data_IF_808933974027
#
_entry.id   IF_808933974027
#
_cell.length_a   1.000
_cell.length_b   1.000
_cell.length_c   1.000
_cell.angle_alpha   90.00
_cell.angle_beta   90.00
_cell.angle_gamma   90.00
#
_symmetry.space_group_name_H-M   'P 1'
#
loop_
_entity.id
_entity.type
_entity.pdbx_description
1 polymer ?
#
# COMPACT_ATOMS: atom_id res chain seq x y z
N UNK A 1 -22.66 21.42 24.65
CA UNK A 1 -22.81 20.17 24.93
C UNK A 1 -21.80 19.46 23.41
N UNK A 2 -21.05 19.19 23.95
CA UNK A 2 -20.13 17.73 23.09
C UNK A 2 -20.79 16.91 23.18
N UNK A 3 -21.62 15.66 22.76
CA UNK A 3 -21.91 14.39 22.95
C UNK A 3 -20.58 13.37 22.57
N UNK A 4 -19.35 13.12 23.44
CA UNK A 4 -17.92 12.95 22.98
C UNK A 4 -19.15 11.03 22.76
N UNK A 5 -18.89 10.97 21.04
CA UNK A 5 -19.07 9.25 21.09
C UNK A 5 -17.85 8.40 21.39
N UNK A 6 -18.18 7.64 22.06
CA UNK A 6 -17.33 6.15 21.86
C UNK A 6 -17.22 5.17 20.87
N UNK A 7 -16.09 5.48 20.00
CA UNK A 7 -15.77 4.19 19.30
C UNK A 7 -15.54 2.55 19.84
N UNK A 8 -15.93 1.67 20.11
CA UNK A 8 -15.42 0.28 20.60
C UNK A 8 -15.21 -0.54 18.89
N UNK A 9 -14.41 -0.84 18.50
CA UNK A 9 -14.10 -2.23 17.95
C UNK A 9 -15.24 -3.59 18.44
N UNK A 10 -15.63 -3.57 17.73
CA UNK A 10 -16.70 -4.50 17.81
C UNK A 10 -16.09 -6.04 18.03
N UNK A 11 -15.51 -6.67 18.59
CA UNK A 11 -14.46 -7.90 18.82
C UNK A 11 -15.35 -9.02 18.66
N UNK A 12 -16.37 -9.26 17.64
CA UNK A 12 -16.99 -10.66 17.14
C UNK A 12 -15.33 -11.42 16.66
N UNK A 13 -15.23 -12.56 17.36
CA UNK A 13 -13.85 -13.07 17.34
C UNK A 13 -14.27 -14.12 16.35
N UNK A 14 -14.30 -13.36 14.96
CA UNK A 14 -13.78 -13.93 13.54
C UNK A 14 -12.47 -12.69 13.18
N UNK A 15 -11.50 -13.63 13.31
CA UNK A 15 -10.17 -13.26 12.49
C UNK A 15 -10.57 -11.88 11.42
N UNK A 16 -10.57 -10.44 11.69
CA UNK A 16 -9.81 -9.60 10.40
C UNK A 16 -8.96 -10.12 9.84
N UNK A 17 -9.20 -11.15 8.60
CA UNK A 17 -7.81 -11.20 7.85
C UNK A 17 -8.23 -10.15 6.47
N UNK A 18 -7.68 -8.68 6.93
CA UNK A 18 -7.36 -8.13 5.75
C UNK A 18 -6.06 -7.43 5.26
N UNK A 19 -6.58 -8.07 3.71
CA UNK A 19 -5.20 -7.81 3.13
C UNK A 19 -4.95 -6.27 2.92
N UNK A 20 -3.69 -5.64 3.00
CA UNK A 20 -3.38 -4.56 2.35
C UNK A 20 -3.69 -4.46 1.22
N UNK A 21 -4.18 -3.43 0.44
CA UNK A 21 -4.67 -2.72 -0.83
C UNK A 21 -3.06 -1.92 -1.43
N UNK A 22 -3.19 -2.06 -3.01
CA UNK A 22 -1.59 -1.84 -3.74
C UNK A 22 -2.27 -0.52 -4.85
N UNK A 23 -1.25 0.06 -4.87
CA UNK A 23 -1.49 1.11 -6.01
C UNK A 23 -1.15 0.88 -7.02
N UNK A 24 -2.23 0.83 -8.31
CA UNK A 24 -1.32 1.06 -9.97
C UNK A 24 -0.03 1.54 -10.52
N UNK A 25 0.54 0.78 -10.53
CA UNK A 25 1.84 1.81 -11.49
C UNK A 25 1.72 2.77 -12.56
N UNK A 26 2.40 3.47 -12.39
CA UNK A 26 2.99 4.43 -14.05
C UNK A 26 3.49 3.52 -14.79
N UNK A 27 3.56 3.51 -16.04
CA UNK A 27 4.01 2.67 -16.93
C UNK A 27 4.43 3.77 -17.70
N UNK A 28 5.85 3.81 -18.15
CA UNK A 28 6.53 4.92 -18.98
C UNK A 28 6.97 3.79 -20.09
N UNK A 29 7.05 4.34 -21.71
CA UNK A 29 6.99 3.51 -22.74
C UNK A 29 7.81 3.74 -23.88
N UNK A 30 9.26 3.20 -23.86
CA UNK A 30 10.27 3.70 -25.19
C UNK A 30 10.39 1.82 -25.42
N UNK A 31 10.14 0.92 -25.93
CA UNK A 31 10.42 -0.30 -26.61
C UNK A 31 10.54 -1.31 -25.84
N UNK A 32 10.47 -2.39 -26.10
CA UNK A 32 10.71 -4.01 -25.08
C UNK A 32 11.67 -4.44 -23.94
N UNK A 33 12.28 -3.13 -23.27
CA UNK A 33 12.94 -3.39 -22.07
C UNK A 33 12.64 -4.15 -21.21
N UNK A 34 13.47 -4.68 -20.03
CA UNK A 34 13.17 -5.73 -19.19
C UNK A 34 12.43 -4.52 -18.38
N UNK A 35 12.83 -3.39 -18.24
CA UNK A 35 12.32 -2.28 -17.60
C UNK A 35 10.59 -2.22 -17.92
N UNK A 36 10.49 -2.59 -18.90
CA UNK A 36 8.85 -1.98 -19.38
C UNK A 36 8.05 -3.28 -19.69
N UNK A 37 8.88 -4.56 -19.67
CA UNK A 37 8.06 -6.11 -19.22
C UNK A 37 7.62 -6.08 -17.96
N UNK A 38 9.00 -5.15 -17.04
CA UNK A 38 8.47 -5.63 -15.43
C UNK A 38 7.29 -4.50 -15.41
N UNK A 39 7.20 -3.44 -15.77
CA UNK A 39 6.25 -2.29 -15.38
C UNK A 39 4.59 -3.00 -15.98
N UNK A 40 4.90 -3.53 -17.49
CA UNK A 40 3.64 -4.16 -17.64
C UNK A 40 2.87 -5.37 -17.02
N UNK A 41 4.06 -6.22 -16.53
CA UNK A 41 3.65 -7.37 -15.62
C UNK A 41 2.90 -7.16 -14.30
N UNK A 42 3.21 -5.86 -13.95
CA UNK A 42 2.92 -5.52 -12.60
C UNK A 42 1.65 -4.80 -12.81
N UNK A 43 1.42 -4.51 -13.68
CA UNK A 43 0.14 -3.66 -14.34
C UNK A 43 -0.99 -4.74 -14.05
N UNK A 44 -0.67 -6.03 -14.68
CA UNK A 44 -1.36 -7.07 -14.77
C UNK A 44 -1.82 -7.77 -14.03
N UNK A 45 -3.68 -7.84 -13.32
CA UNK A 45 -3.35 -8.90 -11.86
C UNK A 45 -3.68 -9.81 -11.76
N UNK A 46 -2.75 -10.51 -10.79
CA UNK A 46 -2.59 -11.73 -10.89
C UNK A 46 -1.19 -12.25 -11.61
N UNK A 47 -0.26 -11.53 -12.48
CA UNK A 47 0.40 -11.88 -13.35
C UNK A 47 1.76 -11.66 -12.73
N UNK A 48 2.30 -11.79 -11.08
CA UNK A 48 3.25 -11.95 -10.04
C UNK A 48 3.73 -12.85 -10.49
N UNK A 49 4.96 -13.88 -11.07
CA UNK A 49 5.54 -14.43 -11.11
C UNK A 49 6.94 -14.93 -10.71
N UNK A 50 7.55 -15.68 -10.43
CA UNK A 50 9.00 -16.49 -10.32
C UNK A 50 9.32 -16.08 -11.53
N UNK A 51 9.03 -15.66 -12.84
CA UNK A 51 9.48 -15.46 -14.17
C UNK A 51 9.30 -14.09 -13.96
N UNK A 52 8.66 -13.49 -13.91
CA UNK A 52 8.06 -11.42 -13.99
C UNK A 52 9.21 -10.74 -13.05
N UNK A 53 9.19 -11.62 -11.50
CA UNK A 53 10.40 -11.77 -10.57
C UNK A 53 12.05 -11.05 -11.11
N UNK A 54 12.22 -12.64 -12.09
CA UNK A 54 13.34 -12.15 -12.59
C UNK A 54 13.65 -11.45 -13.74
N UNK A 55 12.36 -11.20 -14.32
CA UNK A 55 12.69 -9.80 -15.39
C UNK A 55 12.98 -8.29 -14.87
N UNK A 56 12.17 -8.41 -13.91
CA UNK A 56 12.05 -7.09 -12.75
C UNK A 56 13.94 -6.85 -11.85
N UNK A 57 14.56 -8.20 -11.61
CA UNK A 57 15.95 -8.03 -11.27
C UNK A 57 16.69 -7.64 -12.29
N UNK A 58 16.73 -8.02 -13.17
CA UNK A 58 17.40 -8.17 -14.59
C UNK A 58 17.33 -6.76 -14.71
N UNK A 59 16.04 -5.71 -15.01
CA UNK A 59 15.87 -4.74 -15.50
C UNK A 59 16.52 -3.73 -14.42
N UNK A 60 16.64 -3.52 -13.36
CA UNK A 60 17.19 -2.99 -11.98
C UNK A 60 18.74 -2.45 -12.13
N UNK A 61 19.57 -3.65 -13.06
CA UNK A 61 20.96 -3.94 -13.45
C UNK A 61 21.19 -3.24 -14.57
N UNK A 62 19.97 -2.58 -15.33
CA UNK A 62 20.68 -1.78 -16.55
C UNK A 62 21.01 -0.22 -16.55
N UNK A 63 22.49 0.09 -17.01
CA UNK A 63 23.16 1.34 -16.86
C UNK A 63 22.54 2.32 -17.15
N UNK A 64 21.86 1.53 -18.29
CA UNK A 64 20.72 3.30 -19.31
C UNK A 64 19.61 3.81 -18.25
N UNK A 65 19.15 3.14 -17.21
CA UNK A 65 18.32 3.67 -16.96
C UNK A 65 18.40 4.71 -16.35
N UNK A 66 17.47 5.54 -16.50
CA UNK A 66 16.89 7.21 -15.86
C UNK A 66 17.26 7.02 -14.46
N UNK A 67 17.65 8.16 -13.55
CA UNK A 67 17.38 7.95 -12.21
C UNK A 67 15.80 7.73 -11.77
N UNK A 68 14.92 8.56 -12.33
CA UNK A 68 13.54 8.07 -12.59
C UNK A 68 13.55 6.81 -12.87
N UNK A 69 13.52 6.36 -14.50
CA UNK A 69 12.87 4.79 -14.53
C UNK A 69 13.91 3.72 -13.55
N UNK A 70 14.89 4.10 -12.86
CA UNK A 70 15.61 3.09 -11.70
C UNK A 70 14.53 2.84 -10.92
N UNK A 71 14.62 4.29 -10.58
CA UNK A 71 13.33 4.20 -9.18
C UNK A 71 11.88 3.34 -9.29
N UNK A 72 11.49 3.62 -10.72
CA UNK A 72 10.01 3.04 -11.22
C UNK A 72 10.52 1.29 -11.30
N UNK A 73 11.50 1.07 -11.85
CA UNK A 73 11.34 -0.44 -11.98
C UNK A 73 12.13 -1.15 -10.30
N UNK A 74 13.26 -0.52 -9.84
CA UNK A 74 12.96 -0.51 -8.26
C UNK A 74 12.05 -0.85 -7.89
N UNK A 75 10.62 0.01 -7.59
CA UNK A 75 9.41 -0.24 -7.37
C UNK A 75 8.51 -1.12 -7.84
N UNK A 76 8.93 -1.19 -9.59
CA UNK A 76 7.51 -2.62 -9.60
C UNK A 76 8.35 -3.87 -9.47
N UNK A 77 10.01 -3.98 -9.05
CA UNK A 77 10.18 -5.03 -8.48
C UNK A 77 9.88 -5.27 -7.28
N UNK A 78 9.89 -5.01 -6.24
CA UNK A 78 9.76 -4.30 -4.87
C UNK A 78 7.81 -5.14 -5.01
N UNK A 79 6.82 -4.59 -6.17
CA UNK A 79 5.85 -5.17 -6.17
C UNK A 79 5.37 -6.12 -6.26
N UNK A 80 6.21 -6.86 -7.16
CA UNK A 80 6.19 -8.18 -8.11
C UNK A 80 6.58 -9.10 -6.45
N UNK A 81 7.70 -8.77 -5.94
CA UNK A 81 8.26 -9.17 -4.17
C UNK A 81 7.64 -9.36 -3.35
N UNK A 82 6.57 -8.14 -3.17
CA UNK A 82 5.26 -8.02 -2.17
C UNK A 82 4.24 -9.27 -2.59
N UNK A 83 3.90 -9.30 -3.50
CA UNK A 83 2.71 -9.97 -4.13
C UNK A 83 3.54 -11.65 -4.59
N UNK A 84 4.59 -12.04 -4.24
CA UNK A 84 4.97 -13.03 -4.25
C UNK A 84 5.33 -14.01 -3.00
N UNK A 85 5.05 -13.10 -2.21
CA UNK A 85 5.38 -12.96 -0.44
C UNK A 85 6.42 -12.98 0.26
N UNK A 86 7.79 -12.55 -0.79
CA UNK A 86 8.99 -12.14 -0.52
C UNK A 86 9.34 -10.66 -0.26
N UNK A 87 9.01 -10.03 1.44
CA UNK A 87 8.38 -9.05 1.93
C UNK A 87 9.67 -8.45 2.28
N UNK A 88 10.88 -8.92 2.95
CA UNK A 88 12.18 -8.04 2.87
C UNK A 88 12.68 -7.95 2.09
N UNK A 89 12.62 -8.81 0.49
CA UNK A 89 12.86 -8.06 -0.58
C UNK A 89 12.35 -7.31 -1.46
N UNK A 90 11.51 -6.75 -0.99
CA UNK A 90 10.48 -6.47 -1.17
C UNK A 90 10.88 -4.94 -0.60
N UNK A 91 10.82 -4.76 0.78
CA UNK A 91 11.33 -3.78 1.68
C UNK A 91 12.32 -2.78 1.48
N UNK A 92 13.66 -3.74 1.05
CA UNK A 92 14.71 -3.14 0.80
C UNK A 92 14.63 -2.51 -1.10
N UNK A 93 13.41 -3.15 -1.91
CA UNK A 93 13.82 -2.27 -2.99
C UNK A 93 12.87 -1.21 -2.94
N UNK A 94 11.55 -1.30 -2.07
CA UNK A 94 10.78 -0.30 -2.20
C UNK A 94 11.61 0.86 -1.38
N UNK A 95 12.51 0.91 -0.68
CA UNK A 95 13.36 1.93 0.28
C UNK A 95 14.19 2.50 -0.51
N UNK A 96 14.86 1.94 -1.65
CA UNK A 96 15.42 2.53 -2.66
C UNK A 96 15.04 3.40 -3.72
N UNK A 97 14.09 2.46 -3.85
CA UNK A 97 12.74 3.62 -4.57
C UNK A 97 12.80 4.62 -4.41
N UNK A 98 11.84 4.56 -3.01
CA UNK A 98 11.32 6.14 -2.43
C UNK A 98 12.60 7.40 -1.72
N UNK A 99 13.85 6.50 -1.89
CA UNK A 99 15.41 7.48 -2.05
C UNK A 99 15.96 8.21 -3.54
N UNK A 100 15.28 7.21 -4.35
CA UNK A 100 16.14 7.45 -6.09
C UNK A 100 15.09 9.13 -5.67
N UNK A 101 13.68 9.04 -5.60
CA UNK A 101 13.10 10.17 -4.91
C UNK A 101 12.46 10.81 -6.94
N UNK A 102 12.00 9.65 -7.43
CA UNK A 102 10.29 10.20 -8.36
C UNK A 102 9.53 10.66 -6.65
N UNK A 103 9.00 11.46 -7.09
CA UNK A 103 7.95 12.06 -6.19
C UNK A 103 6.82 10.98 -6.17
N UNK A 104 6.87 9.86 -6.43
CA UNK A 104 5.54 8.86 -6.21
C UNK A 104 5.32 7.94 -4.44
N UNK A 105 4.52 9.08 -4.15
CA UNK A 105 3.97 8.90 -2.87
C UNK A 105 3.08 7.82 -3.08
N UNK A 106 3.05 7.20 -4.23
CA UNK A 106 2.40 5.85 -4.23
C UNK A 106 2.88 4.90 -4.31
N UNK A 107 4.42 4.91 -4.18
CA UNK A 107 5.91 3.95 -3.28
C UNK A 107 5.34 4.01 -1.95
N UNK A 108 4.88 4.72 -1.34
CA UNK A 108 4.44 4.50 0.49
C UNK A 108 3.05 3.61 0.68
N UNK A 109 2.16 3.74 -0.49
CA UNK A 109 1.57 2.42 -0.26
C UNK A 109 1.77 0.95 -0.03
N UNK A 110 2.88 0.58 -1.69
CA UNK A 110 3.24 -0.51 -1.15
C UNK A 110 4.62 -0.75 -0.30
N UNK A 111 5.16 0.06 0.08
CA UNK A 111 6.04 0.14 1.47
C UNK A 111 5.30 -0.11 2.76
N UNK A 112 4.30 0.49 2.83
CA UNK A 112 3.44 0.55 4.12
C UNK A 112 2.58 -1.24 3.96
N UNK A 113 2.15 -1.33 2.86
CA UNK A 113 1.57 -2.61 2.81
C UNK A 113 2.64 -3.85 3.31
N UNK A 114 3.87 -3.63 2.43
CA UNK A 114 4.92 -4.53 3.11
C UNK A 114 5.36 -4.40 4.57
N UNK A 115 5.22 -3.58 5.09
CA UNK A 115 5.58 -3.29 6.07
C UNK A 115 4.33 -3.91 7.48
N UNK A 116 3.68 -3.98 6.91
CA UNK A 116 2.05 -4.57 7.41
C UNK A 116 2.54 -6.26 7.56
N UNK A 117 3.08 -6.66 5.97
CA UNK A 117 2.83 -7.75 6.45
C UNK A 117 3.87 -8.73 7.13
N UNK A 118 5.07 -7.83 7.26
CA UNK A 118 6.45 -7.81 8.45
C UNK A 118 6.16 -7.76 9.62
N UNK A 119 4.74 -7.40 10.05
CA UNK A 119 4.34 -6.87 11.34
C UNK A 119 4.72 -5.36 12.07
N UNK A 120 5.01 -5.04 10.88
CA UNK A 120 5.90 -3.56 11.35
C UNK A 120 5.30 -2.23 10.87
N UNK A 121 4.12 -2.83 12.13
CA UNK A 121 2.78 -1.77 11.76
C UNK A 121 3.26 0.02 11.91
N UNK A 122 3.88 0.44 13.34
CA UNK A 122 4.38 1.30 13.16
C UNK A 122 5.11 2.52 11.91
N UNK A 123 5.87 1.51 11.32
CA UNK A 123 7.06 2.06 10.23
C UNK A 123 5.55 2.40 8.95
N UNK A 124 4.65 1.27 8.92
CA UNK A 124 3.39 1.82 7.83
C UNK A 124 2.92 2.73 8.13
N UNK A 125 2.60 2.94 9.11
CA UNK A 125 2.18 4.23 9.93
C UNK A 125 3.01 5.73 9.48
N UNK A 126 4.33 5.35 9.43
CA UNK A 126 5.15 6.28 9.08
C UNK A 126 5.39 6.91 7.66
N UNK A 127 5.47 5.55 6.95
CA UNK A 127 5.74 5.65 5.77
C UNK A 127 4.30 6.44 5.03
N UNK A 128 3.29 6.27 5.40
CA UNK A 128 1.87 7.14 5.07
C UNK A 128 1.17 8.08 6.26
N UNK A 129 2.73 8.76 6.50
CA UNK A 129 2.27 9.96 7.50
C UNK A 129 2.05 10.99 6.21
N UNK A 130 2.52 11.29 5.37
CA UNK A 130 2.05 12.41 4.31
C UNK A 130 1.45 11.90 3.22
N UNK A 131 0.06 11.45 3.74
CA UNK A 131 -1.25 11.23 2.53
C UNK A 131 -1.12 12.23 1.15
N UNK A 132 -0.82 13.36 1.19
CA UNK A 132 -0.91 14.33 0.22
C UNK A 132 -0.08 13.85 -0.69
N UNK A 133 0.88 13.40 -0.19
CA UNK A 133 2.13 13.21 -1.20
C UNK A 133 1.79 12.07 -2.52
N UNK A 134 0.55 11.35 -2.01
CA UNK A 134 0.13 9.71 -2.65
C UNK A 134 -1.04 10.72 -3.69
N UNK A 135 -1.02 10.50 -4.92
CA UNK A 135 -1.94 10.91 -6.10
C UNK A 135 -3.24 10.57 -5.58
N UNK A 136 -4.15 11.69 -6.08
CA UNK A 136 -5.50 11.52 -5.37
C UNK A 136 -6.12 9.91 -5.37
N UNK A 137 -5.92 9.72 -7.11
CA UNK A 137 -6.51 8.23 -7.67
C UNK A 137 -6.41 7.16 -6.35
N UNK A 138 -5.14 7.25 -5.51
CA UNK A 138 -5.19 6.01 -4.94
C UNK A 138 -5.09 6.23 -3.41
N UNK A 139 -5.41 7.62 -3.08
CA UNK A 139 -5.46 8.06 -1.38
C UNK A 139 -6.01 7.21 -0.59
N UNK A 140 -7.06 6.59 -1.21
CA UNK A 140 -8.31 5.68 -0.42
C UNK A 140 -7.73 4.69 0.37
N UNK A 141 -6.76 3.89 -1.29
CA UNK A 141 -5.71 2.88 -0.50
C UNK A 141 -4.59 3.05 0.42
N UNK A 142 -4.14 4.75 0.74
CA UNK A 142 -3.37 5.12 1.71
C UNK A 142 -4.12 4.93 3.05
N UNK A 143 -5.21 5.80 2.89
CA UNK A 143 -5.84 5.72 3.70
C UNK A 143 -6.11 4.27 4.94
N UNK A 144 -6.77 3.38 3.52
CA UNK A 144 -7.40 1.82 4.02
C UNK A 144 -5.82 1.42 5.09
N UNK A 145 -4.38 1.64 4.40
CA UNK A 145 -3.48 0.25 4.57
C UNK A 145 -2.85 1.34 5.87
N UNK A 146 -3.04 2.45 6.09
CA UNK A 146 -2.42 3.26 7.28
C UNK A 146 -3.55 2.73 8.53
N UNK A 147 -5.11 2.81 8.27
CA UNK A 147 -6.14 1.72 9.31
C UNK A 147 -5.85 0.65 9.51
N UNK A 148 -5.43 -0.15 8.48
CA UNK A 148 -4.87 -1.53 9.13
C UNK A 148 -3.37 -1.21 9.93
N UNK A 149 -2.81 -0.50 9.76
CA UNK A 149 -1.50 -0.49 10.97
C UNK A 149 -2.24 -0.07 12.07
N UNK A 150 -3.13 1.35 12.39
CA UNK A 150 -3.48 1.50 13.37
C UNK A 150 -4.35 0.31 14.08
N UNK A 151 -4.67 -0.63 13.26
CA UNK A 151 -5.99 -1.63 13.64
C UNK A 151 -5.11 -2.65 14.39
N UNK A 152 -4.16 -3.13 13.68
CA UNK A 152 -2.71 -3.76 14.37
C UNK A 152 -2.07 -3.26 15.37
N UNK A 153 -1.96 -2.35 15.61
CA UNK A 153 -1.67 -1.45 17.17
C UNK A 153 -3.21 -1.59 17.93
N UNK A 154 -3.86 -1.70 17.20
CA UNK A 154 -5.35 -1.59 18.57
C UNK A 154 -5.44 -0.49 18.79
N UNK A 155 -5.29 0.68 18.28
CA UNK A 155 -5.71 2.20 17.99
C UNK A 155 -7.46 2.11 17.19
N UNK A 156 -8.10 1.90 17.86
CA UNK A 156 -9.66 1.43 17.00
C UNK A 156 -9.93 2.90 16.70
N UNK A 157 -9.70 3.85 17.32
CA UNK A 157 -10.15 5.04 16.93
C UNK A 157 -9.66 5.89 15.63
N UNK A 158 -8.25 5.75 15.32
CA UNK A 158 -7.06 6.25 14.18
C UNK A 158 -7.91 5.26 13.41
N UNK A 159 -8.19 3.66 13.80
CA UNK A 159 -8.24 3.12 12.24
C UNK A 159 -9.57 2.91 11.65
N UNK A 160 -10.63 3.40 12.59
CA UNK A 160 -11.86 3.91 12.66
C UNK A 160 -11.86 5.28 11.61
N UNK A 161 -11.39 5.93 11.81
CA UNK A 161 -11.05 7.56 11.17
C UNK A 161 -10.44 7.00 9.76
N UNK A 162 -9.27 6.36 9.57
CA UNK A 162 -8.92 6.24 8.23
C UNK A 162 -9.69 5.39 7.45
N UNK A 163 -10.16 4.38 7.68
CA UNK A 163 -11.13 3.57 7.43
C UNK A 163 -12.51 4.27 6.97
N UNK A 164 -12.77 5.02 7.33
CA UNK A 164 -14.32 6.27 7.28
C UNK A 164 -13.57 7.24 6.11
N UNK A 165 -12.22 7.72 6.44
CA UNK A 165 -11.69 8.35 5.25
C UNK A 165 -11.80 8.03 3.80
N UNK A 166 -11.07 6.50 3.84
CA UNK A 166 -10.94 5.47 2.59
C UNK A 166 -12.66 5.67 2.16
N UNK A 167 -13.18 5.08 2.61
CA UNK A 167 -14.71 5.05 1.95
C UNK A 167 -14.75 6.21 1.18
N UNK A 168 -15.23 7.47 2.01
CA UNK A 168 -15.51 8.44 1.84
C UNK A 168 -14.66 8.94 0.92
N UNK A 169 -13.63 8.98 0.32
CA UNK A 169 -12.61 9.35 -1.04
C UNK A 169 -13.50 8.27 -1.71
N UNK A 170 -13.23 7.13 -2.08
CA UNK A 170 -13.80 6.01 -2.67
C UNK A 170 -15.09 5.22 -3.12
N UNK A 171 -16.40 6.34 -2.58
CA UNK A 171 -17.94 4.69 -2.12
C UNK A 171 -17.79 3.14 -3.06
N UNK A 172 -18.09 2.56 -2.33
CA UNK A 172 -18.22 1.11 -3.21
C UNK A 172 -16.61 0.07 -3.34
N UNK A 173 -15.66 0.99 -2.17
CA UNK A 173 -14.46 0.42 -1.80
C UNK A 173 -14.39 -0.84 -0.48
N UNK A 174 -14.70 -2.04 -0.86
CA UNK A 174 -15.70 -2.96 -0.37
C UNK A 174 -14.59 -3.29 1.08
N UNK A 175 -13.24 -2.72 0.81
CA UNK A 175 -12.45 -3.61 2.09
C UNK A 175 -12.71 -2.50 3.00
N UNK A 176 -12.65 -1.43 2.83
CA UNK A 176 -12.93 -0.24 3.92
C UNK A 176 -14.10 0.05 4.62
N UNK A 177 -15.31 -0.15 3.78
CA UNK A 177 -16.62 -0.48 4.15
C UNK A 177 -16.94 -2.41 4.89
N UNK A 178 -16.37 -3.02 4.21
CA UNK A 178 -16.26 -4.20 5.38
C UNK A 178 -15.77 -3.75 6.79
N UNK A 179 -14.64 -3.23 6.78
CA UNK A 179 -13.68 -2.61 8.03
C UNK A 179 -14.68 -1.98 8.83
N UNK A 180 -15.52 -1.27 8.65
CA UNK A 180 -16.16 -0.09 8.74
C UNK A 180 -17.36 -0.61 9.94
N UNK A 181 -17.78 -2.35 9.44
CA UNK A 181 -18.88 -3.01 9.53
C UNK A 181 -18.84 -3.14 11.03
N UNK A 182 -17.11 -3.62 11.15
CA UNK A 182 -17.30 -4.16 12.40
C UNK A 182 -17.12 -3.28 13.66
N UNK A 183 -17.12 -1.97 13.31
CA UNK A 183 -16.81 -1.16 14.40
C UNK A 183 -18.29 -0.89 15.17
N UNK A 184 -18.30 -0.59 16.37
CA UNK A 184 -19.49 -0.52 16.99
C UNK A 184 -19.45 1.16 17.36
N UNK A 185 -20.42 2.07 17.04
CA UNK A 185 -20.14 3.12 17.39
C UNK A 185 -21.55 3.83 18.33
N UNK A 186 -20.47 3.84 19.50
CA UNK A 186 -21.61 4.04 20.63
C UNK A 186 -22.26 5.43 20.73
N UNK A 187 -23.53 5.89 20.45
CA UNK A 187 -24.14 7.02 20.95
C UNK A 187 -24.36 7.29 22.34
N UNK A 188 -23.43 8.40 22.75
CA UNK A 188 -23.73 8.74 24.32
C UNK A 188 -24.72 9.63 24.50
N UNK A 189 -25.89 9.41 25.06
CA UNK A 189 -27.15 9.89 24.83
C UNK A 189 -26.37 10.68 26.66
#
# INVERSE_FOLDING_TARGET
MFSSRSITAGLLALGFAADPAFAAPDVYRNGPTPAETCADGVATPGAASPALKRVCEEAIGEQTLSRKDRAATLANSGIVSLRLGDYEPALARLQEAAELGPKHGDISISLAATLIRLGRADEAIAALSDIDAVSPENRHIAYYNRALAYWALEDAEAAYRDFYASAALKPGFAPAEDALGQFQVASVE
#
